data_IF_964248174868
#
_entry.id   IF_964248174868
#
_cell.length_a   1.000
_cell.length_b   1.000
_cell.length_c   1.000
_cell.angle_alpha   90.00
_cell.angle_beta   90.00
_cell.angle_gamma   90.00
#
_symmetry.space_group_name_H-M   'P 1'
#
loop_
_entity.id
_entity.type
_entity.pdbx_description
1 polymer ?
#
# COMPACT_ATOMS: atom_id res chain seq x y z
N UNK A 1 13.89 17.57 24.67
CA UNK A 1 13.93 16.17 25.37
C UNK A 1 13.82 16.18 26.90
N UNK A 2 13.00 16.39 27.97
CA UNK A 2 13.38 16.88 29.52
C UNK A 2 14.15 15.62 30.30
N UNK A 3 13.68 14.22 29.74
CA UNK A 3 14.26 13.05 30.07
C UNK A 3 15.74 12.58 29.62
N UNK A 4 16.32 13.02 29.38
CA UNK A 4 17.64 12.57 28.87
C UNK A 4 19.01 12.80 29.18
N UNK A 5 19.90 12.00 29.37
CA UNK A 5 21.14 12.06 30.15
C UNK A 5 22.15 12.40 28.91
N UNK A 6 21.77 12.74 27.62
CA UNK A 6 22.35 13.58 26.50
C UNK A 6 22.22 15.11 26.42
N UNK A 7 22.55 15.88 26.07
CA UNK A 7 22.83 17.21 25.83
C UNK A 7 22.30 17.50 24.46
N UNK A 8 22.03 16.60 23.59
CA UNK A 8 21.26 16.79 22.47
C UNK A 8 22.15 17.07 21.48
N UNK A 9 21.54 17.62 20.28
CA UNK A 9 22.59 18.24 19.21
C UNK A 9 21.88 19.28 17.69
N UNK A 10 22.70 18.71 16.88
CA UNK A 10 22.08 19.73 15.80
C UNK A 10 21.91 18.77 14.25
N UNK A 11 20.25 19.06 13.97
CA UNK A 11 19.70 17.84 12.72
C UNK A 11 20.59 17.36 11.94
N UNK A 12 21.66 16.23 11.53
CA UNK A 12 22.10 15.52 10.57
C UNK A 12 21.87 16.36 9.10
N UNK A 13 20.94 16.82 8.59
CA UNK A 13 20.07 17.04 7.67
C UNK A 13 21.28 18.59 7.37
N UNK A 14 21.41 19.05 8.24
CA UNK A 14 22.22 20.62 8.05
C UNK A 14 23.60 20.28 7.69
N UNK A 15 24.06 20.16 6.27
CA UNK A 15 24.97 19.58 5.76
C UNK A 15 25.88 20.77 6.11
N UNK A 16 25.83 22.06 5.92
CA UNK A 16 26.53 23.31 5.92
C UNK A 16 27.59 23.10 7.86
N UNK A 17 28.44 23.06 7.52
CA UNK A 17 29.79 23.28 8.52
C UNK A 17 29.59 24.33 9.09
N UNK A 18 29.64 25.41 8.47
CA UNK A 18 29.24 26.83 9.16
C UNK A 18 27.88 26.81 10.27
N UNK A 19 27.37 26.50 9.02
CA UNK A 19 26.07 26.92 9.99
C UNK A 19 25.82 25.84 10.81
N UNK A 20 25.93 24.59 10.60
CA UNK A 20 26.26 23.50 12.05
C UNK A 20 27.11 23.68 13.13
N UNK A 21 28.09 24.71 13.03
CA UNK A 21 29.16 25.13 14.43
C UNK A 21 28.35 26.66 14.76
N UNK A 22 27.71 27.20 13.76
CA UNK A 22 27.13 28.01 14.69
C UNK A 22 25.93 27.73 15.18
N UNK A 23 25.26 27.10 14.40
CA UNK A 23 23.85 26.50 15.61
C UNK A 23 24.51 25.45 17.42
N UNK A 24 25.61 24.36 17.28
CA UNK A 24 26.38 24.34 18.08
C UNK A 24 26.50 25.09 19.19
N UNK A 25 27.21 26.33 18.49
CA UNK A 25 27.24 27.34 19.73
C UNK A 25 26.31 28.19 20.71
N UNK A 26 25.28 28.19 19.70
CA UNK A 26 24.07 28.69 20.46
C UNK A 26 23.71 27.84 21.28
N UNK A 27 23.15 26.52 20.89
CA UNK A 27 23.34 25.40 21.78
C UNK A 27 23.94 25.35 23.03
N UNK A 28 25.22 25.35 23.03
CA UNK A 28 26.22 25.39 24.14
C UNK A 28 25.94 26.58 24.96
N UNK A 29 25.55 27.92 24.40
CA UNK A 29 25.19 29.05 24.86
C UNK A 29 23.79 28.95 25.87
N UNK A 30 22.98 28.31 25.62
CA UNK A 30 21.45 27.88 26.32
C UNK A 30 22.15 27.17 27.49
N UNK A 31 21.35 27.32 28.83
CA UNK A 31 21.10 26.71 30.30
C UNK A 31 19.88 25.92 30.25
N UNK A 32 20.46 24.49 29.99
CA UNK A 32 19.82 23.05 30.11
C UNK A 32 19.84 22.63 31.62
N UNK A 33 18.53 22.08 32.12
CA UNK A 33 18.54 21.33 33.43
C UNK A 33 19.50 20.20 33.11
N UNK A 34 20.01 19.52 34.73
CA UNK A 34 21.01 18.46 34.40
C UNK A 34 20.11 17.09 33.67
N UNK A 35 18.99 17.30 33.27
CA UNK A 35 18.39 15.76 32.72
C UNK A 35 17.77 16.06 31.47
N UNK A 36 18.20 17.23 30.78
CA UNK A 36 17.33 17.59 29.44
C UNK A 36 18.34 17.82 28.36
N UNK A 37 17.61 16.93 27.17
CA UNK A 37 18.45 17.54 26.02
C UNK A 37 17.50 18.27 24.83
N UNK A 38 18.16 19.04 24.24
CA UNK A 38 17.84 20.03 23.00
C UNK A 38 18.17 19.64 21.60
N UNK A 39 17.39 19.42 21.02
CA UNK A 39 18.13 19.11 18.96
C UNK A 39 17.33 19.80 18.49
N UNK A 40 18.57 20.70 17.68
CA UNK A 40 17.57 21.59 16.56
C UNK A 40 17.54 20.85 15.88
N UNK A 41 16.40 21.03 14.63
CA UNK A 41 15.86 20.56 13.72
C UNK A 41 16.20 21.01 12.75
N UNK A 42 15.15 20.61 11.39
CA UNK A 42 16.75 21.12 10.22
C UNK A 42 15.49 22.79 10.13
N UNK A 43 14.64 22.67 10.26
CA UNK A 43 13.84 24.33 10.14
C UNK A 43 13.83 25.36 11.15
N UNK A 44 14.65 24.81 12.33
CA UNK A 44 16.15 25.35 12.75
C UNK A 44 17.69 25.98 12.09
N UNK A 45 17.12 25.78 11.05
CA UNK A 45 18.63 26.03 10.02
C UNK A 45 18.47 27.48 9.62
N UNK A 46 19.68 28.24 9.90
CA UNK A 46 19.33 29.90 9.64
C UNK A 46 18.79 30.72 10.89
N UNK A 47 18.13 30.09 11.84
CA UNK A 47 17.41 31.10 13.39
C UNK A 47 18.18 31.43 14.20
N UNK A 48 18.41 32.36 14.44
CA UNK A 48 19.01 33.30 15.42
C UNK A 48 18.54 32.65 16.78
N UNK A 49 19.38 33.19 18.15
CA UNK A 49 19.73 32.63 19.57
C UNK A 49 18.48 32.89 19.99
N UNK A 50 17.86 33.95 19.71
CA UNK A 50 16.48 34.48 20.74
C UNK A 50 16.01 33.59 19.81
N UNK A 51 15.75 33.63 18.67
CA UNK A 51 14.52 32.36 18.29
C UNK A 51 14.25 31.26 19.05
N UNK A 52 15.66 30.55 19.01
CA UNK A 52 15.81 29.54 19.54
C UNK A 52 15.35 29.29 20.85
N UNK A 53 15.64 29.92 21.76
CA UNK A 53 15.47 30.58 23.11
C UNK A 53 14.02 30.72 23.07
N UNK A 54 13.23 31.03 22.55
CA UNK A 54 11.73 31.47 22.51
C UNK A 54 10.89 30.05 21.91
N UNK A 55 11.71 29.41 21.29
CA UNK A 55 10.93 27.72 21.16
C UNK A 55 11.58 27.23 22.29
N UNK A 56 12.52 26.85 22.68
CA UNK A 56 12.93 26.21 24.55
C UNK A 56 12.10 26.67 25.06
N UNK A 57 11.79 27.92 25.67
CA UNK A 57 10.97 28.64 26.87
C UNK A 57 9.76 27.99 26.50
N UNK A 58 8.99 27.62 25.22
CA UNK A 58 7.68 27.27 24.64
C UNK A 58 7.62 25.98 25.61
N UNK A 59 8.88 25.35 24.95
CA UNK A 59 8.74 23.72 25.17
C UNK A 59 9.02 23.21 26.73
N UNK A 60 9.45 24.09 27.20
CA UNK A 60 10.17 24.14 28.83
C UNK A 60 8.34 24.47 29.68
N UNK A 61 8.06 25.39 29.18
CA UNK A 61 6.32 25.73 29.86
C UNK A 61 5.61 25.08 29.70
N UNK A 62 5.58 24.24 28.45
CA UNK A 62 4.74 22.79 28.05
C UNK A 62 4.92 21.53 29.06
N UNK A 63 6.01 21.79 28.86
CA UNK A 63 6.69 20.35 29.93
C UNK A 63 6.57 20.71 31.85
N UNK A 64 6.45 21.92 31.92
CA UNK A 64 6.22 22.26 33.24
C UNK A 64 4.39 21.88 33.88
N UNK A 65 3.71 22.57 32.56
CA UNK A 65 1.93 22.13 32.41
C UNK A 65 1.90 20.53 32.32
N UNK A 66 2.56 19.90 31.31
CA UNK A 66 2.62 18.69 31.49
C UNK A 66 2.47 17.37 32.94
N UNK A 67 3.45 18.44 33.75
CA UNK A 67 3.80 17.64 35.14
C UNK A 67 3.00 18.51 35.97
N UNK A 68 2.58 19.27 35.76
CA UNK A 68 1.44 19.57 36.76
C UNK A 68 0.19 18.92 37.03
N UNK A 69 -0.37 18.74 35.25
CA UNK A 69 -1.81 17.77 35.09
C UNK A 69 -1.20 16.16 35.21
N UNK A 70 -0.09 15.81 35.37
CA UNK A 70 0.24 14.27 35.88
C UNK A 70 -0.15 14.03 37.47
N UNK A 71 0.32 15.46 38.15
CA UNK A 71 0.41 15.50 39.51
C UNK A 71 -0.84 15.53 40.24
N UNK A 72 -1.97 16.17 38.85
CA UNK A 72 -3.61 16.52 39.14
C UNK A 72 -4.48 15.51 39.18
N UNK A 73 -3.89 14.26 38.81
CA UNK A 73 -4.91 13.37 38.15
C UNK A 73 -4.27 11.83 38.94
N UNK A 74 -5.47 11.27 38.74
CA UNK A 74 -5.02 9.58 38.98
C UNK A 74 -4.87 9.00 37.61
N UNK A 75 -3.92 7.99 38.10
CA UNK A 75 -3.70 6.85 37.18
C UNK A 75 -5.30 5.53 36.57
N UNK A 76 -4.97 5.60 35.54
CA UNK A 76 -4.85 5.66 34.05
C UNK A 76 -5.54 7.03 33.92
N UNK A 77 -4.97 8.37 33.21
CA UNK A 77 -5.76 9.47 32.36
C UNK A 77 -4.54 9.93 31.51
N UNK A 78 -5.21 11.04 30.64
CA UNK A 78 -4.44 11.41 29.70
C UNK A 78 -4.19 12.20 29.96
N UNK A 79 -3.03 12.88 29.80
CA UNK A 79 -2.23 14.12 30.64
C UNK A 79 -1.39 15.03 29.30
N UNK A 80 -1.50 14.55 28.55
CA UNK A 80 -1.14 15.45 27.48
C UNK A 80 -1.61 14.52 26.19
N UNK A 81 -2.28 15.42 25.37
CA UNK A 81 -2.55 15.55 23.96
C UNK A 81 -1.66 15.81 23.09
N UNK A 82 -0.86 14.92 21.71
CA UNK A 82 -0.31 15.67 21.43
C UNK A 82 -1.25 16.59 20.11
N UNK A 83 -0.09 17.09 19.84
CA UNK A 83 -1.37 18.50 19.22
C UNK A 83 -2.19 17.57 17.95
N UNK A 84 -3.58 18.44 17.74
CA UNK A 84 -4.55 18.17 16.79
C UNK A 84 -3.80 18.24 15.10
N UNK A 85 -4.33 17.74 14.22
CA UNK A 85 -3.35 17.26 12.87
C UNK A 85 -3.22 19.07 12.34
N UNK A 86 -3.98 19.71 12.91
CA UNK A 86 -3.71 21.03 12.33
C UNK A 86 -2.62 21.65 13.27
N UNK A 87 -2.30 21.39 14.18
CA UNK A 87 -1.13 22.17 14.96
C UNK A 87 -0.01 21.28 14.44
N UNK A 88 -0.16 19.78 14.34
CA UNK A 88 0.84 19.31 13.70
C UNK A 88 1.73 19.34 12.01
N UNK A 89 0.81 20.20 11.30
CA UNK A 89 0.85 20.36 9.81
C UNK A 89 1.17 21.58 10.01
N UNK A 90 0.98 22.50 10.58
CA UNK A 90 1.72 24.10 10.85
C UNK A 90 2.98 23.86 10.96
N UNK A 91 2.91 22.93 12.48
CA UNK A 91 4.20 23.00 12.68
C UNK A 91 5.58 22.31 11.49
N UNK A 92 5.18 21.45 11.08
CA UNK A 92 5.85 20.35 10.00
C UNK A 92 5.92 21.18 8.93
N UNK A 93 5.14 21.87 8.41
CA UNK A 93 4.96 22.31 6.86
C UNK A 93 5.06 23.76 6.82
N UNK A 94 5.17 24.77 7.91
CA UNK A 94 5.38 26.09 7.75
C UNK A 94 6.47 26.20 7.85
N UNK A 95 7.11 27.44 7.23
CA UNK A 95 8.21 28.20 6.63
C UNK A 95 8.04 29.22 6.59
N UNK A 96 9.02 30.43 6.96
CA UNK A 96 8.99 32.11 5.99
C UNK A 96 8.24 31.86 4.56
N UNK A 97 7.69 32.43 4.18
CA UNK A 97 7.54 32.74 2.75
C UNK A 97 6.00 31.59 2.78
N UNK A 98 5.53 30.85 3.18
CA UNK A 98 4.50 30.27 2.78
C UNK A 98 3.22 30.61 3.67
N UNK A 99 2.13 30.97 2.83
CA UNK A 99 0.72 31.34 3.22
C UNK A 99 -0.59 30.32 4.01
N UNK A 100 -0.90 29.88 4.96
CA UNK A 100 -1.58 29.14 5.42
C UNK A 100 -2.83 29.36 5.14
N UNK A 101 -3.74 28.59 4.07
CA UNK A 101 -4.86 29.27 4.08
C UNK A 101 -5.57 27.99 4.70
N UNK A 102 -6.85 28.70 5.44
CA UNK A 102 -7.44 27.67 6.68
C UNK A 102 -9.01 28.14 6.25
N UNK A 103 -9.99 26.57 6.44
CA UNK A 103 -10.90 26.69 6.09
C UNK A 103 -12.02 26.25 7.23
N UNK A 104 -12.81 26.74 7.64
CA UNK A 104 -13.26 27.08 8.88
C UNK A 104 -12.90 27.73 10.18
N UNK A 105 -14.17 28.33 11.31
CA UNK A 105 -13.80 29.28 12.12
C UNK A 105 -12.75 28.25 13.29
N UNK A 106 -13.21 27.12 13.30
CA UNK A 106 -12.38 26.89 14.40
C UNK A 106 -11.27 26.45 14.53
N UNK A 107 -10.75 25.81 13.25
CA UNK A 107 -9.59 25.58 12.96
C UNK A 107 -8.90 26.91 12.83
N UNK A 108 -9.05 27.85 12.05
CA UNK A 108 -8.81 29.09 12.29
C UNK A 108 -7.99 29.89 13.32
N UNK A 109 -9.01 29.60 14.55
CA UNK A 109 -8.64 30.22 15.92
C UNK A 109 -7.80 29.08 16.42
N UNK A 110 -7.56 28.12 16.18
CA UNK A 110 -6.45 27.16 16.69
C UNK A 110 -5.23 27.42 16.06
N UNK A 111 -4.95 27.78 14.77
CA UNK A 111 -3.84 28.17 13.88
C UNK A 111 -3.46 29.57 14.55
N UNK A 112 -4.65 30.57 14.69
CA UNK A 112 -3.86 31.60 15.50
C UNK A 112 -3.26 31.41 16.91
N UNK A 113 -3.95 30.67 17.50
CA UNK A 113 -3.98 30.44 19.32
C UNK A 113 -2.09 29.97 18.85
N UNK A 114 -2.13 29.19 17.89
CA UNK A 114 -0.51 28.42 17.87
C UNK A 114 0.72 29.47 17.20
N UNK A 115 0.02 30.45 16.37
CA UNK A 115 0.95 31.51 16.31
C UNK A 115 1.62 32.47 17.14
N UNK A 116 0.29 32.89 18.03
CA UNK A 116 0.62 33.56 18.83
C UNK A 116 1.62 33.13 19.85
N UNK A 117 1.58 31.78 20.55
CA UNK A 117 1.78 31.31 21.92
C UNK A 117 3.22 30.81 20.92
N UNK A 118 3.67 30.05 20.51
CA UNK A 118 4.89 29.45 19.56
C UNK A 118 5.82 29.92 19.00
N UNK A 119 5.06 30.71 18.20
CA UNK A 119 5.72 31.85 17.24
C UNK A 119 5.60 33.25 17.29
N UNK A 120 6.36 33.62 19.00
CA UNK A 120 6.16 35.08 19.09
C UNK A 120 7.23 35.71 18.30
N UNK A 121 7.19 36.37 17.08
CA UNK A 121 7.91 37.03 16.18
C UNK A 121 8.43 36.12 14.82
N UNK A 122 7.44 35.52 14.36
CA UNK A 122 7.81 34.73 13.20
C UNK A 122 6.75 35.03 12.11
N UNK A 123 7.26 36.22 10.95
CA UNK A 123 6.08 36.41 10.02
C UNK A 123 4.91 34.81 9.66
N UNK A 124 4.64 34.21 10.06
CA UNK A 124 3.51 33.07 9.77
C UNK A 124 2.41 34.24 8.76
N UNK A 125 2.08 34.04 7.61
CA UNK A 125 0.90 34.05 7.25
C UNK A 125 -0.09 33.25 6.96
N UNK A 126 -1.36 33.66 7.58
CA UNK A 126 -2.45 32.71 7.55
C UNK A 126 -3.74 33.95 7.55
N UNK A 127 -4.85 32.97 6.68
CA UNK A 127 -5.82 33.82 6.38
C UNK A 127 -6.78 32.58 6.24
N UNK A 128 -8.29 33.05 6.48
CA UNK A 128 -9.46 32.64 6.36
C UNK A 128 -9.90 32.52 5.20
N UNK A 129 -10.61 31.12 4.70
CA UNK A 129 -10.38 31.10 3.13
C UNK A 129 -12.80 31.38 3.72
N UNK A 130 -12.60 32.08 2.57
CA UNK A 130 -14.51 32.87 2.44
C UNK A 130 -15.41 32.18 1.81
N UNK A 131 -14.96 31.51 0.68
CA UNK A 131 -15.30 30.99 -0.50
C UNK A 131 -16.81 29.90 -0.23
N UNK A 132 -17.70 30.05 -0.72
CA UNK A 132 -18.86 28.78 -0.90
C UNK A 132 -18.33 27.83 -1.30
N UNK A 133 -17.16 28.01 -2.61
CA UNK A 133 -16.72 26.28 -3.01
C UNK A 133 -15.75 25.94 -1.91
N UNK A 134 -15.34 24.94 -2.14
CA UNK A 134 -14.43 23.76 -0.91
C UNK A 134 -13.12 24.22 -1.58
N UNK A 135 -12.57 24.63 -0.65
CA UNK A 135 -11.69 24.76 -0.69
C UNK A 135 -10.03 24.50 -1.08
N UNK A 136 -10.49 22.78 -1.52
CA UNK A 136 -9.15 22.17 -2.56
C UNK A 136 -9.81 21.97 -3.73
N UNK A 137 -11.45 22.13 -4.18
CA UNK A 137 -11.99 22.36 -5.62
C UNK A 137 -11.38 23.38 -5.49
N UNK A 138 -11.63 24.83 -5.04
CA UNK A 138 -11.18 26.09 -5.23
C UNK A 138 -9.99 26.27 -6.06
N UNK A 139 -8.66 25.62 -5.35
CA UNK A 139 -7.48 25.82 -5.87
C UNK A 139 -6.98 24.79 -6.90
N UNK A 140 -7.94 23.75 -7.29
CA UNK A 140 -7.80 22.45 -8.28
C UNK A 140 -7.14 21.39 -8.10
N UNK A 141 -6.83 21.31 -6.41
CA UNK A 141 -6.23 20.01 -5.43
C UNK A 141 -6.73 18.92 -5.54
N UNK A 142 -8.40 19.01 -5.65
CA UNK A 142 -9.15 17.57 -5.81
C UNK A 142 -9.00 16.50 -6.69
N UNK A 143 -8.69 16.61 -7.92
CA UNK A 143 -7.93 15.80 -8.52
C UNK A 143 -6.75 15.13 -8.66
N UNK A 144 -5.84 16.09 -7.94
CA UNK A 144 -4.49 15.15 -7.58
C UNK A 144 -4.54 14.48 -6.52
N UNK A 145 -5.49 14.86 -5.34
CA UNK A 145 -6.05 13.96 -4.33
C UNK A 145 -6.69 12.75 -4.90
N UNK A 146 -7.40 12.93 -5.76
CA UNK A 146 -7.99 11.95 -6.34
C UNK A 146 -6.92 10.61 -6.93
N UNK A 147 -6.23 11.01 -7.69
CA UNK A 147 -4.72 10.62 -8.54
C UNK A 147 -4.08 9.81 -7.49
N UNK A 148 -4.12 10.16 -6.01
CA UNK A 148 -3.60 9.36 -5.29
C UNK A 148 -3.63 7.81 -4.80
N UNK A 149 -5.30 7.92 -5.54
CA UNK A 149 -5.77 6.10 -5.35
C UNK A 149 -5.49 5.29 -7.03
N UNK A 150 -5.20 6.07 -7.40
CA UNK A 150 -5.06 5.43 -8.95
C UNK A 150 -3.62 4.94 -8.83
N UNK A 151 -3.22 3.89 -9.60
CA UNK A 151 -2.39 3.61 -9.77
C UNK A 151 -1.16 3.74 -10.94
N UNK A 152 -1.92 4.54 -11.51
CA UNK A 152 -1.47 5.11 -13.36
C UNK A 152 -1.33 6.46 -12.76
N UNK A 153 -0.09 7.08 -12.82
CA UNK A 153 -0.12 8.97 -12.57
C UNK A 153 0.30 9.26 -14.15
N UNK A 154 0.25 10.55 -14.72
CA UNK A 154 0.21 10.68 -16.26
C UNK A 154 1.52 11.61 -15.69
N UNK A 155 2.74 11.44 -16.64
CA UNK A 155 3.93 12.41 -16.79
C UNK A 155 3.64 13.52 -17.72
N UNK A 156 3.96 15.17 -17.50
CA UNK A 156 3.95 16.44 -18.45
C UNK A 156 3.90 16.12 -19.67
N UNK A 157 4.97 15.38 -20.25
CA UNK A 157 5.49 15.19 -21.41
C UNK A 157 4.52 14.09 -22.68
N UNK A 158 3.72 13.43 -21.90
CA UNK A 158 2.58 12.21 -22.02
C UNK A 158 3.34 10.53 -21.89
N UNK A 159 3.69 10.72 -20.99
CA UNK A 159 4.47 9.56 -20.48
C UNK A 159 3.78 9.22 -18.72
N UNK A 160 3.81 8.04 -18.60
CA UNK A 160 3.03 7.76 -17.64
C UNK A 160 3.68 6.91 -16.21
N UNK A 161 3.98 6.96 -15.12
CA UNK A 161 4.18 5.82 -13.86
C UNK A 161 3.32 5.21 -13.76
N UNK A 162 2.71 3.65 -13.30
CA UNK A 162 2.50 2.54 -12.84
C UNK A 162 3.01 2.30 -11.22
N UNK A 163 2.22 2.49 -10.30
CA UNK A 163 2.85 1.92 -8.90
C UNK A 163 1.73 1.08 -8.71
N UNK A 164 2.50 -0.05 -8.27
CA UNK A 164 1.87 -1.40 -7.41
C UNK A 164 2.42 -1.75 -6.19
N UNK A 165 1.67 -1.71 -5.67
CA UNK A 165 2.08 -1.92 -3.92
C UNK A 165 1.86 -3.66 -4.06
N UNK A 166 2.64 -4.46 -3.69
CA UNK A 166 2.92 -6.07 -3.21
C UNK A 166 3.43 -6.05 -1.96
N UNK A 167 2.86 -7.90 -1.56
CA UNK A 167 3.41 -7.88 0.11
C UNK A 167 4.52 -7.46 0.71
N UNK A 168 5.71 -7.61 -0.43
CA UNK A 168 7.14 -7.23 -0.12
C UNK A 168 7.57 -5.61 -0.29
N UNK A 169 6.96 -5.27 -1.30
CA UNK A 169 7.80 -4.09 -1.75
C UNK A 169 6.79 -3.40 -2.67
N UNK A 170 6.88 -1.98 -3.08
CA UNK A 170 6.67 -1.37 -4.16
C UNK A 170 7.39 -1.74 -5.49
N UNK A 171 6.44 -1.51 -6.49
CA UNK A 171 6.82 -1.39 -7.50
C UNK A 171 6.38 -0.33 -8.45
N UNK A 172 7.30 0.37 -9.11
CA UNK A 172 6.76 1.69 -9.89
C UNK A 172 7.93 1.48 -11.23
N UNK A 173 6.94 1.18 -12.18
CA UNK A 173 6.90 0.97 -13.93
C UNK A 173 7.31 2.55 -14.53
N UNK A 174 7.86 2.78 -15.55
CA UNK A 174 7.65 3.86 -16.10
C UNK A 174 8.07 3.75 -17.31
N UNK A 175 6.68 4.57 -18.07
CA UNK A 175 5.92 4.41 -19.50
C UNK A 175 6.36 5.50 -20.02
N UNK A 176 7.34 5.57 -21.35
CA UNK A 176 7.32 6.96 -22.42
C UNK A 176 6.21 6.99 -23.24
N UNK A 177 5.11 6.91 -23.12
CA UNK A 177 3.68 6.52 -23.76
C UNK A 177 3.76 6.99 -25.38
N UNK A 178 3.23 8.08 -25.13
CA UNK A 178 3.13 8.78 -27.07
C UNK A 178 4.11 9.30 -26.97
N UNK A 179 5.21 9.64 -26.10
CA UNK A 179 6.21 10.10 -26.34
C UNK A 179 7.41 9.77 -27.47
N UNK A 180 6.79 10.30 -28.86
CA UNK A 180 8.00 9.96 -29.79
C UNK A 180 8.19 11.20 -30.53
N UNK A 181 8.85 12.28 -30.10
CA UNK A 181 9.42 13.00 -30.98
C UNK A 181 10.68 12.91 -32.05
N UNK A 182 11.28 13.89 -32.24
CA UNK A 182 12.28 13.65 -33.79
C UNK A 182 13.39 13.12 -33.15
N UNK A 183 13.83 13.19 -31.68
CA UNK A 183 14.59 12.55 -30.59
C UNK A 183 15.15 11.43 -30.75
N UNK A 184 16.26 11.02 -30.85
CA UNK A 184 16.44 9.34 -30.59
C UNK A 184 16.00 8.75 -29.49
N UNK A 185 15.77 7.44 -29.75
CA UNK A 185 15.04 6.56 -28.38
C UNK A 185 16.11 6.57 -27.16
N UNK A 186 17.05 6.67 -27.76
CA UNK A 186 17.95 6.76 -25.93
C UNK A 186 17.72 8.32 -24.84
N UNK A 187 17.45 9.48 -26.07
CA UNK A 187 17.20 10.65 -25.52
C UNK A 187 15.77 10.79 -24.72
N UNK A 188 15.01 10.12 -25.28
CA UNK A 188 13.55 10.13 -25.23
C UNK A 188 13.26 9.03 -23.46
N UNK A 189 13.95 8.18 -23.39
CA UNK A 189 14.59 7.20 -22.56
C UNK A 189 14.84 7.75 -21.14
N UNK A 190 15.87 8.82 -21.50
CA UNK A 190 16.58 9.53 -20.65
C UNK A 190 15.53 10.79 -20.39
N UNK A 191 14.73 10.92 -20.97
CA UNK A 191 14.23 12.36 -20.78
C UNK A 191 12.79 12.05 -19.78
N UNK A 192 12.55 11.08 -20.15
CA UNK A 192 11.33 10.64 -19.44
C UNK A 192 11.68 10.16 -18.01
N UNK A 193 12.72 9.58 -17.94
CA UNK A 193 13.28 9.01 -16.69
C UNK A 193 13.70 9.97 -16.02
N UNK A 194 14.09 11.27 -16.33
CA UNK A 194 14.72 12.49 -15.75
C UNK A 194 13.22 13.00 -15.29
N UNK A 195 12.01 13.43 -15.95
CA UNK A 195 10.65 13.16 -16.16
C UNK A 195 10.40 12.28 -14.47
N UNK A 196 10.45 11.51 -14.13
CA UNK A 196 9.48 10.44 -13.43
C UNK A 196 10.16 10.85 -11.94
N UNK A 197 10.88 11.03 -12.09
CA UNK A 197 12.18 11.26 -10.98
C UNK A 197 11.37 12.41 -9.96
N UNK A 198 11.02 13.43 -10.31
CA UNK A 198 10.33 14.25 -9.36
C UNK A 198 8.87 13.95 -9.13
N UNK A 199 8.39 13.20 -9.69
CA UNK A 199 6.98 12.62 -9.95
C UNK A 199 6.87 11.43 -9.21
N UNK A 200 7.93 10.15 -8.80
CA UNK A 200 8.59 9.49 -7.94
C UNK A 200 8.15 9.90 -6.42
N UNK A 201 9.42 11.02 -6.41
CA UNK A 201 9.41 11.40 -4.85
C UNK A 201 8.15 12.16 -4.89
N UNK A 202 7.57 12.89 -5.09
CA UNK A 202 5.99 13.16 -4.97
C UNK A 202 5.15 12.25 -4.29
N UNK A 203 4.65 11.41 -5.53
CA UNK A 203 4.08 9.96 -5.22
C UNK A 203 4.34 8.89 -3.96
N UNK A 204 5.66 9.23 -3.78
CA UNK A 204 5.91 8.18 -3.11
C UNK A 204 5.61 9.16 -0.93
N UNK A 205 5.99 10.36 -1.41
CA UNK A 205 5.10 11.60 -0.34
C UNK A 205 3.77 11.29 0.38
N UNK A 206 3.30 11.76 -0.99
CA UNK A 206 1.93 12.18 -0.75
C UNK A 206 1.35 10.83 -0.40
N UNK A 207 1.84 9.44 -1.30
CA UNK A 207 0.79 7.89 -0.62
C UNK A 207 1.47 7.38 0.62
N UNK A 208 2.54 8.20 0.97
CA UNK A 208 3.69 7.88 2.10
C UNK A 208 4.10 5.73 2.27
N UNK A 209 4.51 5.82 0.81
CA UNK A 209 4.90 5.11 0.26
C UNK A 209 6.72 4.14 1.25
N UNK A 210 6.69 2.73 1.81
CA UNK A 210 7.40 3.08 2.42
C UNK A 210 8.04 1.66 2.48
N UNK A 211 8.97 1.09 3.33
CA UNK A 211 9.43 -0.29 2.75
C UNK A 211 10.72 -0.82 1.40
N UNK A 212 10.45 -1.25 0.94
CA UNK A 212 11.85 -1.30 -0.20
C UNK A 212 10.79 -0.68 -1.41
N UNK A 213 11.41 -0.08 -2.57
CA UNK A 213 11.07 0.58 -3.53
C UNK A 213 11.88 0.28 -4.56
N UNK A 214 11.07 -0.43 -5.59
CA UNK A 214 11.82 -0.80 -6.79
C UNK A 214 11.49 0.11 -8.08
N UNK A 215 12.21 0.63 -8.86
CA UNK A 215 12.24 1.35 -10.00
C UNK A 215 12.58 0.63 -10.80
N UNK A 216 11.41 0.71 -11.78
CA UNK A 216 12.20 -0.53 -13.14
C UNK A 216 11.64 1.10 -14.54
N UNK A 217 13.38 1.89 -14.53
CA UNK A 217 13.87 2.77 -15.37
C UNK A 217 13.40 2.37 -16.94
N UNK A 218 12.60 3.12 -17.60
CA UNK A 218 13.26 2.92 -18.96
C UNK A 218 14.66 2.91 -19.26
N UNK A 219 14.83 1.42 -20.15
CA UNK A 219 16.57 1.09 -20.07
C UNK A 219 17.48 2.40 -20.94
N UNK A 220 18.88 2.33 -20.66
CA UNK A 220 19.48 3.65 -21.21
C UNK A 220 20.64 2.51 -21.47
N UNK A 221 21.11 3.11 -22.68
CA UNK A 221 22.68 2.14 -23.10
C UNK A 221 23.80 3.30 -22.22
N UNK A 222 23.72 4.42 -22.15
CA UNK A 222 24.53 5.17 -21.69
C UNK A 222 24.90 5.03 -20.28
N UNK A 223 25.70 5.08 -20.05
CA UNK A 223 26.18 5.03 -18.63
C UNK A 223 25.87 5.80 -18.04
N UNK A 224 26.06 7.19 -18.71
CA UNK A 224 26.00 8.82 -18.14
C UNK A 224 25.16 9.16 -17.63
N UNK A 225 23.47 9.11 -18.62
CA UNK A 225 22.64 9.08 -18.07
C UNK A 225 22.01 8.24 -16.85
N UNK A 226 22.68 6.84 -16.57
CA UNK A 226 21.87 6.05 -15.48
C UNK A 226 22.51 7.14 -14.28
N UNK A 227 23.91 7.21 -14.15
CA UNK A 227 24.28 8.56 -13.30
C UNK A 227 23.72 9.44 -12.81
N UNK A 228 23.09 10.22 -14.50
CA UNK A 228 22.83 11.02 -14.04
C UNK A 228 21.04 11.12 -13.00
N UNK A 229 20.38 10.18 -13.91
CA UNK A 229 19.22 9.42 -12.99
C UNK A 229 18.89 9.66 -11.68
N UNK A 230 20.20 8.47 -11.21
CA UNK A 230 20.91 8.08 -9.82
C UNK A 230 21.15 9.10 -8.92
N UNK A 231 21.63 10.25 -9.85
CA UNK A 231 22.13 11.56 -8.99
C UNK A 231 21.02 12.33 -8.64
N UNK A 232 19.74 12.41 -9.36
CA UNK A 232 18.45 13.20 -9.63
C UNK A 232 17.45 12.54 -8.58
N UNK A 233 17.55 11.37 -8.20
CA UNK A 233 16.68 11.20 -7.28
C UNK A 233 17.12 10.45 -5.98
N UNK A 234 18.05 10.77 -6.14
CA UNK A 234 18.88 11.28 -4.70
C UNK A 234 18.70 12.72 -4.03
N UNK A 235 18.85 13.70 -5.31
CA UNK A 235 18.63 15.21 -5.05
C UNK A 235 16.63 15.34 -4.64
N UNK A 236 16.35 14.56 -5.29
CA UNK A 236 14.24 14.68 -5.44
C UNK A 236 14.07 14.26 -3.73
N UNK A 237 14.98 13.22 -3.21
CA UNK A 237 14.52 12.68 -1.68
C UNK A 237 15.45 13.25 -0.80
N UNK A 238 16.38 14.40 -1.12
CA UNK A 238 17.34 15.12 0.25
C UNK A 238 16.09 15.82 1.02
N UNK A 239 15.10 16.33 0.93
CA UNK A 239 14.08 17.21 1.92
C UNK A 239 12.96 16.09 2.29
N UNK A 240 13.46 14.66 1.87
CA UNK A 240 12.19 13.58 2.69
C UNK A 240 12.55 13.53 4.25
N UNK A 241 11.75 13.39 4.85
CA UNK A 241 11.43 13.01 5.99
C UNK A 241 12.10 11.74 6.63
N UNK A 242 11.45 10.95 6.17
CA UNK A 242 11.89 9.88 5.79
C UNK A 242 13.58 9.22 5.88
N UNK A 243 14.11 8.68 6.08
CA UNK A 243 15.47 8.31 5.76
C UNK A 243 15.40 7.08 4.87
N UNK A 244 16.02 8.07 3.43
CA UNK A 244 15.75 6.85 2.54
C UNK A 244 17.64 5.99 2.40
N UNK A 245 17.49 4.88 1.52
CA UNK A 245 19.06 4.39 1.18
C UNK A 245 18.66 4.10 0.12
N UNK A 246 19.45 4.60 -0.87
CA UNK A 246 19.60 4.39 -2.57
C UNK A 246 19.78 3.13 -2.81
N UNK A 247 20.17 2.30 -3.91
CA UNK A 247 21.08 1.32 -4.67
C UNK A 247 20.99 1.81 -5.87
N UNK A 248 22.19 1.67 -6.45
CA UNK A 248 22.69 1.77 -8.19
C UNK A 248 21.79 1.16 -9.08
N UNK A 249 21.04 1.41 -9.98
CA UNK A 249 20.26 1.39 -11.34
C UNK A 249 21.32 0.06 -11.86
N UNK A 250 20.78 -1.30 -11.40
CA UNK A 250 21.97 -2.66 -11.52
C UNK A 250 21.66 -3.22 -12.62
N UNK A 251 22.02 -3.93 -13.13
CA UNK A 251 22.41 -4.33 -14.63
C UNK A 251 20.81 -5.28 -15.16
N UNK A 252 19.78 -5.37 -14.23
CA UNK A 252 18.61 -5.61 -14.86
C UNK A 252 18.12 -4.25 -15.17
N UNK A 253 18.20 -3.27 -15.03
CA UNK A 253 17.79 -1.81 -15.49
C UNK A 253 16.66 -1.31 -13.84
N UNK A 254 17.01 -2.33 -13.09
CA UNK A 254 16.17 -1.87 -11.57
C UNK A 254 16.85 -0.95 -10.96
N UNK A 255 16.28 0.18 -10.29
CA UNK A 255 16.95 0.41 -9.08
C UNK A 255 15.85 0.31 -7.66
N UNK A 256 16.60 -0.10 -6.77
CA UNK A 256 15.88 -0.87 -5.25
C UNK A 256 16.34 0.44 -4.14
N UNK A 257 15.19 1.18 -3.48
CA UNK A 257 15.85 2.09 -2.47
C UNK A 257 14.93 1.58 -1.26
N UNK A 258 15.49 1.82 -0.15
CA UNK A 258 14.48 1.60 0.78
C UNK A 258 14.12 3.00 1.97
N UNK A 259 12.99 3.28 2.16
CA UNK A 259 12.17 4.28 2.64
C UNK A 259 11.88 3.58 4.56
N UNK A 260 12.39 4.50 5.11
CA UNK A 260 12.01 4.60 6.81
C UNK A 260 10.31 4.56 6.90
N UNK A 261 9.65 4.04 7.43
CA UNK A 261 8.28 3.74 7.88
C UNK A 261 8.16 4.83 8.72
N UNK A 262 7.53 5.84 8.42
CA UNK A 262 6.96 7.34 9.31
C UNK A 262 5.42 7.26 9.45
N UNK A 263 4.47 7.03 8.79
CA UNK A 263 2.87 6.92 8.72
C UNK A 263 2.59 5.59 8.00
N UNK A 264 1.36 5.51 7.94
CA UNK A 264 0.56 4.09 7.32
C UNK A 264 1.02 4.39 6.13
N UNK A 265 0.52 4.09 4.66
CA UNK A 265 -0.21 4.38 3.63
C UNK A 265 -1.53 4.55 3.46
N UNK A 266 -1.17 5.70 2.69
CA UNK A 266 -3.15 6.91 2.23
C UNK A 266 -4.19 5.25 1.87
N UNK A 267 -3.42 4.34 1.20
CA UNK A 267 -4.69 3.01 0.93
C UNK A 267 -4.94 1.82 2.19
N UNK A 268 -4.11 1.93 3.03
CA UNK A 268 -4.01 1.07 4.10
C UNK A 268 -4.57 1.62 5.13
N UNK A 269 -4.89 3.07 5.05
CA UNK A 269 -5.99 3.74 5.99
C UNK A 269 -7.43 4.20 5.46
N UNK A 270 -7.06 3.91 4.08
CA UNK A 270 -8.59 4.29 3.40
C UNK A 270 -8.59 3.30 2.63
N UNK A 271 -8.76 2.38 2.58
CA UNK A 271 -9.02 1.48 1.83
C UNK A 271 -9.45 -0.14 2.69
N UNK A 272 -10.61 -0.98 2.07
CA UNK A 272 -10.23 -2.24 2.55
C UNK A 272 -10.60 -2.92 1.42
N UNK A 273 -10.16 -4.11 2.14
CA UNK A 273 -9.80 -5.54 0.91
C UNK A 273 -10.75 -6.11 0.59
N UNK A 274 -10.86 -6.27 -1.29
CA UNK A 274 -11.97 -6.83 -1.84
C UNK A 274 -12.75 -8.32 -1.49
N UNK A 275 -13.55 -7.72 -1.40
CA UNK A 275 -14.10 -9.17 -0.84
C UNK A 275 -14.29 -10.55 -2.06
N UNK A 276 -14.29 -10.15 -3.49
CA UNK A 276 -14.24 -10.90 -4.24
C UNK A 276 -12.67 -11.21 -4.67
N UNK A 277 -11.77 -10.71 -5.17
CA UNK A 277 -10.62 -11.47 -5.07
C UNK A 277 -9.48 -11.07 -3.67
N UNK A 278 -9.72 -11.02 -3.02
CA UNK A 278 -8.54 -11.19 -1.48
C UNK A 278 -7.64 -10.11 -1.55
N UNK A 279 -7.76 -9.13 -2.48
CA UNK A 279 -6.43 -8.34 -2.59
C UNK A 279 -5.62 -9.13 -4.06
N UNK A 280 -5.78 -9.92 -4.94
CA UNK A 280 -5.24 -10.75 -5.82
C UNK A 280 -5.21 -10.17 -7.32
N UNK A 281 -6.65 -8.95 -7.29
CA UNK A 281 -7.09 -8.43 -8.29
C UNK A 281 -7.32 -8.59 -9.87
N UNK A 282 -7.32 -10.29 -9.36
CA UNK A 282 -8.26 -10.87 -10.50
C UNK A 282 -8.87 -12.50 -9.83
N UNK A 283 -9.87 -12.49 -10.73
CA UNK A 283 -10.70 -13.85 -10.32
C UNK A 283 -10.57 -14.49 -11.32
N UNK A 284 -11.34 -16.00 -10.94
CA UNK A 284 -11.41 -17.26 -11.53
C UNK A 284 -12.08 -17.11 -12.77
N UNK A 285 -12.10 -17.47 -13.71
CA UNK A 285 -13.09 -17.54 -15.32
C UNK A 285 -13.62 -18.44 -14.85
N UNK A 286 -14.88 -18.06 -15.72
CA UNK A 286 -16.11 -19.26 -15.32
C UNK A 286 -15.25 -20.67 -15.65
N UNK A 287 -15.03 -21.09 -16.64
CA UNK A 287 -14.22 -22.11 -17.20
C UNK A 287 -13.81 -22.90 -16.28
N UNK A 288 -12.42 -22.79 -15.06
CA UNK A 288 -12.25 -23.05 -14.25
C UNK A 288 -12.76 -23.21 -13.08
N UNK A 289 -13.49 -22.77 -12.69
CA UNK A 289 -14.55 -23.01 -11.73
C UNK A 289 -16.09 -24.29 -12.32
N UNK A 290 -15.74 -23.75 -13.49
CA UNK A 290 -17.13 -25.11 -14.12
C UNK A 290 -16.28 -26.52 -14.20
N UNK A 291 -14.53 -26.54 -14.31
CA UNK A 291 -14.04 -27.28 -14.82
C UNK A 291 -13.52 -28.14 -12.85
N UNK A 292 -13.48 -27.18 -12.20
CA UNK A 292 -13.59 -27.81 -10.66
C UNK A 292 -14.87 -28.44 -10.20
N UNK A 293 -16.26 -28.14 -10.86
CA UNK A 293 -17.54 -28.40 -10.13
C UNK A 293 -17.84 -29.87 -11.20
N UNK A 294 -16.97 -29.91 -12.17
CA UNK A 294 -17.32 -31.33 -13.01
C UNK A 294 -16.32 -32.21 -12.56
N UNK A 295 -15.06 -31.85 -11.89
CA UNK A 295 -14.48 -32.56 -11.27
C UNK A 295 -14.59 -32.99 -10.02
N UNK A 296 -14.64 -32.12 -9.39
CA UNK A 296 -15.45 -32.53 -8.07
C UNK A 296 -17.03 -33.88 -8.38
N UNK A 297 -18.03 -33.38 -9.34
CA UNK A 297 -18.99 -34.31 -9.54
C UNK A 297 -18.43 -35.41 -9.50
N UNK A 298 -17.28 -35.63 -10.30
CA UNK A 298 -17.39 -37.01 -11.02
C UNK A 298 -16.79 -38.08 -9.54
N UNK A 299 -15.67 -37.03 -8.92
CA UNK A 299 -15.02 -37.87 -7.75
C UNK A 299 -16.14 -38.18 -7.18
N UNK A 300 -17.57 -37.08 -6.51
CA UNK A 300 -18.40 -37.80 -5.60
C UNK A 300 -19.03 -39.26 -6.18
N UNK A 301 -19.64 -38.85 -7.77
CA UNK A 301 -19.96 -39.64 -8.56
C UNK A 301 -19.52 -41.06 -8.20
N UNK A 302 -18.31 -41.44 -8.52
CA UNK A 302 -17.35 -42.14 -8.70
C UNK A 302 -17.84 -43.19 -6.99
N UNK A 303 -18.19 -42.85 -5.90
CA UNK A 303 -18.08 -43.20 -4.76
C UNK A 303 -19.58 -43.51 -4.52
N UNK A 304 -20.76 -42.93 -4.96
CA UNK A 304 -21.81 -42.51 -4.58
C UNK A 304 -22.78 -42.89 -6.30
N UNK A 305 -22.77 -44.09 -6.83
CA UNK A 305 -23.10 -44.21 -7.95
C UNK A 305 -24.90 -44.02 -7.79
N UNK A 306 -25.66 -44.34 -8.98
CA UNK A 306 -27.38 -44.23 -8.81
C UNK A 306 -28.21 -43.39 -7.87
N UNK A 307 -27.14 -42.11 -7.55
CA UNK A 307 -27.75 -41.40 -6.63
C UNK A 307 -27.84 -39.71 -7.51
N UNK A 308 -28.68 -38.75 -6.57
CA UNK A 308 -28.81 -37.49 -6.71
C UNK A 308 -27.86 -36.30 -6.73
N UNK A 309 -27.85 -35.24 -6.90
CA UNK A 309 -26.44 -34.48 -6.73
C UNK A 309 -27.29 -33.08 -6.57
N UNK A 310 -26.87 -31.80 -5.61
CA UNK A 310 -27.04 -30.50 -5.87
C UNK A 310 -26.53 -29.31 -6.03
N UNK A 311 -26.39 -28.93 -6.87
CA UNK A 311 -25.45 -28.15 -6.96
C UNK A 311 -25.83 -26.93 -6.79
N UNK A 312 -25.57 -25.99 -5.90
CA UNK A 312 -25.89 -24.66 -5.40
C UNK A 312 -24.35 -23.12 -6.25
N UNK A 313 -25.03 -22.64 -7.12
CA UNK A 313 -23.51 -21.92 -7.78
C UNK A 313 -24.18 -20.29 -8.27
N UNK A 314 -23.55 -19.49 -8.82
CA UNK A 314 -23.99 -17.99 -8.91
C UNK A 314 -24.42 -18.73 -10.70
N UNK A 315 -25.37 -17.59 -10.83
CA UNK A 315 -26.14 -17.69 -12.37
C UNK A 315 -24.93 -17.63 -13.63
N UNK A 316 -24.12 -16.83 -13.28
CA UNK A 316 -22.86 -16.91 -14.21
C UNK A 316 -22.30 -18.20 -14.85
N UNK A 317 -21.67 -19.36 -13.47
CA UNK A 317 -20.94 -20.52 -14.06
C UNK A 317 -22.25 -21.37 -14.26
N UNK A 318 -23.54 -21.61 -13.82
CA UNK A 318 -24.46 -22.40 -14.10
C UNK A 318 -24.78 -22.04 -15.73
N UNK A 319 -24.70 -20.94 -16.00
CA UNK A 319 -25.26 -20.64 -17.49
C UNK A 319 -24.22 -20.96 -18.84
N UNK A 320 -22.41 -20.84 -17.96
CA UNK A 320 -21.75 -21.76 -18.56
C UNK A 320 -21.46 -23.24 -18.79
N UNK A 321 -22.36 -23.90 -17.72
CA UNK A 321 -22.34 -25.76 -17.54
C UNK A 321 -23.39 -25.70 -18.62
N UNK A 322 -24.40 -25.27 -18.60
CA UNK A 322 -25.19 -25.26 -19.68
C UNK A 322 -24.84 -24.89 -21.20
N UNK A 323 -24.69 -24.00 -21.75
CA UNK A 323 -24.05 -23.70 -22.89
C UNK A 323 -22.83 -24.27 -23.28
N UNK A 324 -21.79 -24.51 -22.66
CA UNK A 324 -20.46 -25.15 -23.08
C UNK A 324 -20.20 -26.33 -22.48
N UNK A 325 -21.00 -26.87 -21.57
CA UNK A 325 -20.12 -28.05 -20.98
C UNK A 325 -21.59 -28.89 -20.60
N UNK A 326 -22.43 -28.86 -21.34
CA UNK A 326 -24.05 -29.36 -21.07
C UNK A 326 -23.48 -30.90 -21.42
N UNK A 327 -22.91 -31.42 -22.50
CA UNK A 327 -22.47 -32.78 -23.36
C UNK A 327 -21.93 -33.76 -21.78
N UNK A 328 -20.46 -32.54 -21.53
CA UNK A 328 -19.94 -33.16 -20.06
C UNK A 328 -20.88 -33.55 -19.09
N UNK A 329 -21.34 -32.93 -18.60
CA UNK A 329 -22.44 -33.02 -18.11
C UNK A 329 -23.01 -33.98 -18.25
N UNK A 330 -23.83 -34.80 -19.12
CA UNK A 330 -24.51 -35.75 -19.98
C UNK A 330 -24.11 -36.86 -19.81
N UNK A 331 -22.32 -37.21 -20.08
CA UNK A 331 -21.57 -37.89 -19.95
C UNK A 331 -21.85 -38.30 -18.76
N UNK A 332 -20.90 -37.78 -17.92
CA UNK A 332 -20.61 -37.84 -16.37
C UNK A 332 -22.46 -38.77 -15.97
N UNK A 333 -23.32 -37.80 -15.65
CA UNK A 333 -25.13 -38.56 -15.27
C UNK A 333 -25.05 -39.80 -15.67
N UNK A 334 -24.73 -40.24 -17.42
CA UNK A 334 -24.67 -41.43 -17.50
C UNK A 334 -24.06 -42.56 -17.18
N UNK A 335 -22.62 -42.53 -17.31
CA UNK A 335 -21.36 -42.71 -16.59
C UNK A 335 -21.45 -43.33 -15.52
N UNK A 336 -22.24 -42.51 -14.33
CA UNK A 336 -22.32 -42.85 -13.30
C UNK A 336 -23.72 -43.27 -12.68
N UNK A 337 -24.76 -43.44 -13.32
CA UNK A 337 -26.35 -43.19 -13.37
C UNK A 337 -26.85 -42.16 -11.68
N UNK A 338 -26.32 -41.18 -12.30
CA UNK A 338 -26.69 -40.01 -11.58
C UNK A 338 -27.38 -38.75 -11.78
N UNK A 339 -28.29 -38.11 -11.36
CA UNK A 339 -29.26 -37.19 -11.38
C UNK A 339 -28.29 -36.18 -10.94
N UNK A 340 -28.27 -34.68 -11.74
CA UNK A 340 -27.63 -33.54 -11.24
C UNK A 340 -28.66 -32.29 -11.15
N UNK A 341 -29.21 -31.94 -9.95
CA UNK A 341 -30.34 -31.04 -10.11
C UNK A 341 -29.21 -29.71 -9.84
N UNK A 342 -29.91 -28.51 -11.02
CA UNK A 342 -28.76 -27.41 -10.76
C UNK A 342 -29.82 -25.93 -9.84
N UNK A 343 -29.52 -25.60 -9.00
CA UNK A 343 -30.14 -24.45 -8.64
C UNK A 343 -29.19 -22.88 -8.48
N UNK A 344 -29.48 -21.66 -8.86
CA UNK A 344 -28.97 -20.81 -9.12
C UNK A 344 -29.24 -19.74 -7.86
N UNK A 345 -27.75 -19.63 -6.86
CA UNK A 345 -27.69 -18.37 -5.76
C UNK A 345 -26.87 -17.49 -6.13
N UNK A 346 -27.20 -16.45 -6.38
CA UNK A 346 -26.43 -14.64 -6.91
C UNK A 346 -25.95 -14.48 -5.56
N UNK A 347 -26.48 -14.82 -4.08
CA UNK A 347 -25.89 -14.10 -3.25
C UNK A 347 -24.43 -14.81 -2.76
N UNK A 348 -24.27 -15.99 -2.94
CA UNK A 348 -22.88 -16.20 -3.31
C UNK A 348 -21.85 -15.91 -4.29
N UNK A 349 -20.33 -15.83 -3.64
CA UNK A 349 -19.27 -15.37 -4.92
C UNK A 349 -19.22 -16.58 -5.85
N UNK A 350 -18.63 -15.21 -7.42
CA UNK A 350 -18.75 -16.29 -8.42
C UNK A 350 -18.08 -17.44 -8.28
N UNK A 351 -16.93 -17.37 -7.48
CA UNK A 351 -15.59 -18.31 -7.22
C UNK A 351 -16.42 -19.66 -6.07
N UNK A 352 -17.46 -19.71 -5.52
CA UNK A 352 -18.11 -20.15 -4.38
C UNK A 352 -19.00 -21.12 -5.23
N UNK A 353 -19.13 -22.49 -5.08
CA UNK A 353 -20.30 -23.28 -5.40
C UNK A 353 -20.22 -24.52 -4.29
N UNK A 354 -21.69 -25.00 -3.93
CA UNK A 354 -21.82 -25.95 -3.10
C UNK A 354 -22.24 -27.05 -3.80
N UNK A 355 -21.85 -28.03 -3.55
CA UNK A 355 -22.10 -29.49 -4.16
C UNK A 355 -22.77 -30.36 -3.29
N UNK A 356 -24.01 -31.14 -2.99
CA UNK A 356 -24.60 -31.93 -1.82
C UNK A 356 -25.23 -33.14 -2.61
N UNK A 357 -25.13 -34.26 -2.07
CA UNK A 357 -25.45 -35.42 -2.37
C UNK A 357 -27.28 -35.23 -1.69
N UNK A 358 -27.91 -35.70 -3.30
CA UNK A 358 -29.84 -35.39 -2.61
C UNK A 358 -30.69 -36.14 -2.07
N UNK A 359 -30.10 -37.49 -1.93
CA UNK A 359 -30.96 -38.90 -1.96
C UNK A 359 -30.52 -38.83 -0.02
N UNK A 360 -29.80 -38.54 0.64
CA UNK A 360 -29.60 -38.45 2.05
C UNK A 360 -29.20 -37.26 2.82
N UNK A 361 -30.26 -36.60 3.48
CA UNK A 361 -29.95 -35.26 4.15
C UNK A 361 -30.52 -35.40 6.01
N UNK A 362 -29.81 -36.69 6.35
CA UNK A 362 -29.24 -36.54 7.97
C UNK A 362 -27.96 -35.14 7.65
N UNK A 363 -28.49 -34.16 8.56
CA UNK A 363 -28.35 -32.70 8.24
C UNK A 363 -26.77 -32.49 9.19
N UNK A 364 -26.46 -33.62 9.85
CA UNK A 364 -25.36 -33.58 10.97
C UNK A 364 -24.01 -33.92 10.79
N UNK A 365 -23.88 -34.44 9.36
CA UNK A 365 -22.76 -35.33 9.21
C UNK A 365 -21.84 -34.81 7.87
N UNK A 366 -21.96 -33.72 7.30
CA UNK A 366 -21.75 -33.75 5.74
C UNK A 366 -21.15 -32.23 5.88
N UNK A 367 -19.89 -31.92 6.19
CA UNK A 367 -18.94 -30.83 5.16
C UNK A 367 -19.18 -30.67 4.31
N UNK A 368 -20.20 -29.15 3.47
CA UNK A 368 -20.06 -28.74 2.40
C UNK A 368 -18.75 -29.07 1.84
N UNK A 369 -18.24 -29.76 0.87
CA UNK A 369 -16.94 -29.01 -0.15
C UNK A 369 -17.18 -27.29 -0.59
N UNK A 370 -16.64 -26.65 0.41
CA UNK A 370 -16.35 -25.45 -0.30
C UNK A 370 -15.14 -25.04 -1.50
N UNK A 371 -14.86 -24.78 -2.06
CA UNK A 371 -13.57 -23.73 -2.70
C UNK A 371 -12.67 -24.31 -1.99
N UNK A 372 -12.16 -25.19 -1.56
CA UNK A 372 -11.03 -25.97 -0.39
C UNK A 372 -10.29 -26.43 -1.42
N UNK A 373 -9.38 -25.79 -2.58
CA UNK A 373 -8.28 -26.57 -3.68
C UNK A 373 -7.87 -27.52 -3.06
N UNK A 374 -7.45 -28.20 -3.92
CA UNK A 374 -6.82 -29.70 -3.43
C UNK A 374 -6.04 -29.58 -2.52
N UNK A 375 -6.86 -29.74 -1.32
CA UNK A 375 -5.96 -30.53 0.07
C UNK A 375 -5.59 -31.60 0.28
N UNK A 376 -4.55 -31.76 -0.13
CA UNK A 376 -3.94 -33.66 0.45
C UNK A 376 -3.84 -33.75 1.55
N UNK A 377 -4.69 -34.59 1.91
CA UNK A 377 -5.33 -35.07 3.29
C UNK A 377 -4.08 -35.63 3.63
N UNK A 378 -3.34 -35.51 4.28
CA UNK A 378 -2.21 -36.23 4.89
C UNK A 378 -3.49 -37.37 6.22
N UNK A 379 -3.49 -38.59 5.49
CA UNK A 379 -3.70 -39.57 6.44
C UNK A 379 -2.85 -40.34 6.76
N UNK A 380 -2.13 -39.67 8.22
CA UNK A 380 -1.06 -40.44 8.62
C UNK A 380 -2.04 -41.06 10.38
N UNK A 381 -2.13 -42.70 9.87
CA UNK A 381 -2.49 -43.50 11.16
C UNK A 381 -3.59 -44.65 10.51
N UNK A 382 -3.05 -45.39 9.57
CA UNK A 382 -3.86 -46.69 9.89
C UNK A 382 -2.91 -47.79 9.51
N UNK A 383 -2.76 -48.98 10.29
CA UNK A 383 -1.28 -49.78 10.25
C UNK A 383 -1.14 -50.88 9.58
N UNK A 384 0.25 -51.37 9.33
CA UNK A 384 1.22 -51.68 8.06
C UNK A 384 0.01 -53.68 8.09
N UNK A 385 0.19 -53.53 6.57
CA UNK A 385 0.29 -54.91 6.41
C UNK A 385 0.89 -54.85 5.18
N UNK A 386 2.11 -56.14 4.84
CA UNK A 386 3.05 -55.46 4.04
C UNK A 386 2.12 -57.20 2.59
N UNK A 387 2.24 -56.23 1.15
CA UNK A 387 2.27 -57.27 0.39
C UNK A 387 2.47 -56.42 -0.85
N UNK A 388 3.80 -56.00 -2.07
CA UNK A 388 3.74 -55.65 -2.95
C UNK A 388 2.87 -56.48 -4.13
N UNK A 389 1.68 -55.90 -4.55
CA UNK A 389 1.71 -55.98 -5.82
C UNK A 389 1.36 -54.57 -6.97
N UNK A 390 2.31 -54.61 -7.92
CA UNK A 390 2.31 -53.73 -9.31
C UNK A 390 0.87 -53.79 -9.82
N UNK A 391 0.16 -52.09 -9.35
CA UNK A 391 -0.74 -51.74 -10.28
C UNK A 391 -0.52 -50.32 -10.68
N UNK A 392 0.14 -50.23 -11.62
CA UNK A 392 0.53 -49.25 -12.27
C UNK A 392 -0.56 -47.96 -12.20
N UNK A 393 -0.28 -46.84 -12.59
CA UNK A 393 -0.71 -45.88 -12.87
C UNK A 393 -1.56 -45.60 -14.35
N UNK A 394 -2.72 -46.40 -14.54
CA UNK A 394 -3.61 -46.31 -15.50
C UNK A 394 -4.54 -45.28 -16.06
N UNK A 395 -4.40 -44.75 -15.06
CA UNK A 395 -5.26 -43.49 -14.67
C UNK A 395 -4.80 -42.13 -15.58
N UNK A 396 -3.41 -41.79 -15.06
CA UNK A 396 -2.57 -40.93 -15.76
C UNK A 396 -2.55 -40.70 -17.58
N UNK A 397 -2.40 -41.80 -17.85
CA UNK A 397 -2.40 -42.18 -19.31
C UNK A 397 -3.70 -42.08 -20.20
N UNK A 398 -4.68 -41.84 -19.94
CA UNK A 398 -6.47 -41.73 -19.83
C UNK A 398 -6.60 -40.00 -20.41
N UNK A 399 -5.66 -39.68 -19.34
CA UNK A 399 -6.18 -38.17 -19.08
C UNK A 399 -5.29 -37.45 -19.76
N UNK A 400 -4.26 -37.32 -20.52
CA UNK A 400 -3.50 -36.63 -21.28
C UNK A 400 -3.77 -36.98 -22.31
N UNK A 401 -4.08 -37.93 -23.17
CA UNK A 401 -4.67 -38.19 -24.25
C UNK A 401 -5.63 -37.57 -24.46
N UNK A 402 -6.46 -37.30 -23.48
CA UNK A 402 -7.95 -36.71 -24.24
C UNK A 402 -8.06 -35.12 -24.31
N UNK A 403 -6.72 -34.68 -23.36
CA UNK A 403 -6.77 -33.28 -22.67
C UNK A 403 -5.86 -32.73 -24.37
N UNK A 404 -5.22 -33.04 -25.05
CA UNK A 404 -4.73 -32.70 -26.67
C UNK A 404 -5.29 -33.19 -28.02
N UNK A 405 -6.27 -33.87 -28.04
CA UNK A 405 -7.44 -34.49 -28.71
C UNK A 405 -8.21 -32.91 -29.00
N UNK A 406 -8.97 -32.12 -28.43
CA UNK A 406 -9.44 -31.66 -28.79
C UNK A 406 -9.55 -30.27 -29.56
N UNK A 407 -8.06 -30.10 -30.36
CA UNK A 407 -7.79 -28.63 -31.08
C UNK A 407 -7.68 -29.85 -32.61
N UNK A 408 -8.71 -30.23 -33.02
CA UNK A 408 -9.05 -30.23 -34.43
C UNK A 408 -10.02 -29.79 -34.88
#
# INVERSE_FOLDING_TARGET
>A
MPNSMSKGGVSRRIEDANVRKQLKDILSSISLPKRSGLIVRTVGSGKNKKEIEQDYNYLSSLWQSIQKNALSVNAPSLIYNEADVIMRSVRDFCSDGIEVIVSGKEAFEAVRQYANNALKGGKLRYRLYRGCVPIFTYYGIEDQISELYSNRVELPSGGSLIITLTEAFVSIDVNSGKMTGEDSIEETAYRTNMEAVPEISRQVNLRGLSGLIVVDFIDMLKYQYCRAVESAIRQAFKDDKAKVQFSYINDFGLMVFSRQRIKPNIQEINTTECLHCKGTGRVKSNEVIVASILRDLQHIANKNRNKSFDLVAHSAVIAHIFNNKRNTVSTIEKEFNITLNVNVNNSLDVNTFVLKQGDDVNLNDYKPLQNSGYQIGDSSNEEADNSNKLRSNFWLTKWLSRLLSSNN
#
